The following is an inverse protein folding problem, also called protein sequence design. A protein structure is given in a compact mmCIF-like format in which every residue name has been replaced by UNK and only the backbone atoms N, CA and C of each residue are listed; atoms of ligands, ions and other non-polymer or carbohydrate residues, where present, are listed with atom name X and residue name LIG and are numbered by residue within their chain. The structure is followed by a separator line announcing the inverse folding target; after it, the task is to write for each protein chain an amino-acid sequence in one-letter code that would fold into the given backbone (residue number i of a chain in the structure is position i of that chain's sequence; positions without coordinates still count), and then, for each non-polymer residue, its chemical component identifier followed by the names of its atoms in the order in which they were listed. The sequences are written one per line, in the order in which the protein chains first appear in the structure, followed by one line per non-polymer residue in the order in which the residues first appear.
data_IF_630168371618
#
_entry.id   IF_630168371618
#
_cell.length_a   1.000
_cell.length_b   1.000
_cell.length_c   1.000
_cell.angle_alpha   90.00
_cell.angle_beta   90.00
_cell.angle_gamma   90.00
#
_symmetry.space_group_name_H-M   'P 1'
#
loop_
_entity.id
_entity.type
_entity.pdbx_description
1 polymer ?
#
# COMPACT_ATOMS: atom_id res chain seq x y z
N UNK A 1 1.08 11.13 5.43
CA UNK A 1 0.59 11.55 6.01
C UNK A 1 -0.84 12.85 5.61
N UNK A 2 -0.48 13.46 4.66
CA UNK A 2 -1.25 14.34 3.78
C UNK A 2 -3.11 13.30 3.75
N UNK A 3 -2.26 12.01 2.76
CA UNK A 3 -3.50 11.36 1.92
C UNK A 3 -4.24 10.84 3.33
N UNK A 4 -3.64 9.78 4.19
CA UNK A 4 -4.73 9.91 5.26
C UNK A 4 -5.09 10.55 6.16
N UNK A 5 -5.03 11.76 6.04
CA UNK A 5 -6.35 12.75 7.00
C UNK A 5 -6.97 12.88 6.29
N UNK A 6 -6.92 13.14 4.75
CA UNK A 6 -7.58 13.41 3.50
C UNK A 6 -8.87 12.37 3.30
N UNK A 7 -8.24 11.18 2.92
CA UNK A 7 -9.37 10.12 2.86
C UNK A 7 -10.12 9.82 4.04
N UNK A 8 -9.66 10.19 5.17
CA UNK A 8 -10.65 10.01 6.77
C UNK A 8 -11.63 10.93 6.65
N UNK A 9 -11.32 12.17 5.89
CA UNK A 9 -12.48 13.74 6.24
C UNK A 9 -13.04 12.82 4.82
N UNK A 10 -13.13 11.91 3.75
CA UNK A 10 -13.76 11.45 2.99
C UNK A 10 -14.92 10.74 3.56
N UNK A 11 -14.05 9.75 4.41
CA UNK A 11 -14.87 8.63 5.03
C UNK A 11 -14.07 7.16 5.53
N UNK A 12 -13.08 7.04 4.31
CA UNK A 12 -12.49 6.53 4.25
C UNK A 12 -11.85 5.61 6.08
N UNK A 13 -11.55 4.84 6.37
CA UNK A 13 -10.59 4.02 7.36
C UNK A 13 -9.33 4.10 6.54
N UNK A 14 -8.50 5.23 7.48
CA UNK A 14 -6.76 4.91 6.73
C UNK A 14 -5.69 3.59 7.02
N UNK A 15 -6.34 3.22 8.10
CA UNK A 15 -5.57 1.61 8.55
C UNK A 15 -5.83 0.23 7.32
N UNK A 16 -7.46 0.58 6.97
CA UNK A 16 -8.04 -0.46 6.09
C UNK A 16 -7.11 -0.15 4.46
N UNK A 17 -6.51 0.72 4.02
CA UNK A 17 -5.79 1.34 2.76
C UNK A 17 -4.41 1.02 2.78
N UNK A 18 -4.26 0.18 2.03
CA UNK A 18 -2.60 -0.39 1.79
C UNK A 18 -2.17 1.03 1.09
N UNK A 19 -1.03 1.49 1.59
CA UNK A 19 -0.49 2.39 0.60
C UNK A 19 0.95 1.94 -0.01
N UNK A 20 1.01 1.86 -1.46
CA UNK A 20 2.39 1.54 -2.06
C UNK A 20 2.68 2.39 -2.59
N UNK A 21 4.06 2.24 -2.66
CA UNK A 21 5.17 3.53 -3.87
C UNK A 21 5.71 2.76 -4.67
N UNK A 22 4.55 3.44 -5.85
CA UNK A 22 4.84 2.65 -7.29
C UNK A 22 5.80 3.56 -8.26
N UNK A 23 6.38 2.92 -9.60
CA UNK A 23 6.42 3.63 -10.63
C UNK A 23 5.94 3.23 -11.70
N UNK A 24 4.84 3.55 -12.24
CA UNK A 24 3.58 3.34 -13.32
C UNK A 24 4.89 2.94 -14.42
N UNK A 25 6.03 3.84 -14.84
CA UNK A 25 6.52 3.90 -15.98
C UNK A 25 7.38 2.70 -15.91
N UNK A 26 8.51 2.58 -15.01
CA UNK A 26 9.55 1.41 -14.76
C UNK A 26 8.68 0.31 -14.15
N UNK A 27 7.90 0.20 -13.65
CA UNK A 27 7.18 -1.05 -13.50
C UNK A 27 7.44 -1.36 -11.95
N UNK A 28 7.96 0.01 -10.30
CA UNK A 28 8.26 -0.77 -9.75
C UNK A 28 7.46 -0.48 -8.44
N UNK A 29 7.60 -1.69 -7.91
CA UNK A 29 6.40 -2.00 -7.23
C UNK A 29 4.88 -2.59 -7.64
N UNK A 30 4.81 -2.88 -8.68
CA UNK A 30 3.36 -2.95 -9.57
C UNK A 30 3.28 -4.73 -9.24
N UNK A 31 4.04 -5.75 -10.23
CA UNK A 31 3.62 -6.73 -9.78
C UNK A 31 4.73 -7.38 -9.21
N UNK A 32 5.84 -6.88 -9.55
CA UNK A 32 7.52 -7.34 -8.29
C UNK A 32 7.76 -6.26 -7.67
N UNK A 33 8.53 -6.64 -6.48
CA UNK A 33 8.92 -5.49 -5.87
C UNK A 33 10.21 -5.03 -6.47
N UNK A 34 10.41 -3.68 -6.55
CA UNK A 34 11.23 -2.78 -6.33
C UNK A 34 12.95 -2.91 -5.58
N UNK A 35 13.55 -2.80 -6.54
CA UNK A 35 15.19 -2.82 -5.91
C UNK A 35 15.48 -1.38 -5.70
N UNK A 36 14.91 -0.29 -6.48
CA UNK A 36 15.08 0.97 -6.46
C UNK A 36 14.84 1.77 -4.85
N UNK A 37 14.10 1.00 -4.26
CA UNK A 37 13.10 1.51 -2.96
C UNK A 37 13.60 0.46 -1.57
N UNK A 38 15.17 0.36 -1.22
CA UNK A 38 15.85 -0.58 -0.36
C UNK A 38 15.06 0.29 1.08
N UNK A 39 14.33 1.28 1.37
CA UNK A 39 13.41 1.93 2.28
C UNK A 39 12.49 1.29 2.80
N UNK A 40 11.86 0.98 2.13
CA UNK A 40 10.69 0.58 1.92
C UNK A 40 9.98 -0.80 2.46
N UNK A 41 9.84 -0.82 3.08
CA UNK A 41 9.39 -2.45 3.88
C UNK A 41 8.21 -3.54 3.69
N UNK A 42 7.43 -2.67 2.69
CA UNK A 42 6.15 -3.65 2.42
C UNK A 42 4.60 -2.19 2.91
N UNK A 43 3.55 -2.21 2.70
CA UNK A 43 2.32 -1.99 3.09
C UNK A 43 1.92 -3.23 3.73
N UNK A 44 1.26 -2.23 4.62
CA UNK A 44 0.13 -2.98 6.14
C UNK A 44 -1.18 -2.59 5.69
N UNK A 45 -2.18 -3.11 5.50
CA UNK A 45 -3.76 -2.86 6.10
C UNK A 45 -4.55 -3.93 6.75
N UNK A 46 -5.23 -2.83 7.65
CA UNK A 46 -5.78 -4.02 8.84
C UNK A 46 -7.19 -4.38 8.03
N UNK A 47 -7.86 -5.34 8.09
CA UNK A 47 -8.70 -6.38 8.33
C UNK A 47 -9.79 -6.87 9.03
N UNK A 48 -11.13 -6.99 9.11
CA UNK A 48 -11.74 -7.72 10.22
C UNK A 48 -10.94 -8.83 10.60
N UNK A 49 -10.55 -9.86 9.42
CA UNK A 49 -9.50 -10.99 9.96
C UNK A 49 -8.11 -11.15 10.81
N UNK A 50 -7.61 -9.28 10.80
CA UNK A 50 -6.54 -9.14 11.02
C UNK A 50 -5.39 -7.89 9.92
N UNK A 51 -4.20 -7.84 10.46
CA UNK A 51 -3.39 -7.43 9.70
C UNK A 51 -2.72 -7.96 8.47
N UNK A 52 -3.05 -7.12 7.72
CA UNK A 52 -2.50 -8.07 6.00
C UNK A 52 -1.20 -7.55 5.85
N UNK A 53 0.10 -7.92 5.20
CA UNK A 53 0.61 -7.25 4.57
C UNK A 53 1.16 -7.37 3.48
N UNK A 54 1.73 -6.84 2.07
CA UNK A 54 2.14 -7.11 1.01
C UNK A 54 3.51 -6.14 0.63
N UNK A 55 3.89 -6.37 -0.48
CA UNK A 55 5.61 -5.21 -1.10
C UNK A 55 4.70 -4.42 -2.45
N UNK A 56 3.69 -5.16 -3.12
CA UNK A 56 3.50 -4.52 -4.75
C UNK A 56 1.56 -4.40 -4.36
N UNK A 57 1.46 -3.88 -5.64
CA UNK A 57 0.63 -2.81 -5.82
C UNK A 57 -0.51 -4.04 -6.47
N UNK A 58 -0.28 -5.54 -6.94
CA UNK A 58 -0.87 -6.32 -7.20
C UNK A 58 -1.16 -7.31 -5.82
N UNK A 59 -0.16 -7.48 -4.92
CA UNK A 59 -0.41 -8.24 -3.46
C UNK A 59 -1.71 -6.87 -2.56
N UNK A 60 -1.93 -5.81 -2.81
CA UNK A 60 -2.68 -4.89 -2.39
C UNK A 60 -4.13 -5.04 -3.11
N UNK A 61 -4.60 -5.60 -3.90
CA UNK A 61 -5.57 -5.78 -4.66
C UNK A 61 -6.15 -7.34 -4.32
N UNK A 62 -5.10 -8.21 -3.92
CA UNK A 62 -5.76 -9.59 -4.18
C UNK A 62 -5.91 -9.68 -2.54
N UNK A 63 -4.88 -8.84 -1.98
CA UNK A 63 -5.23 -8.84 -0.05
C UNK A 63 -6.98 -8.40 0.08
#
# INVERSE_FOLDING_TARGET
KETSTFIKKVGYNPKAVAFVPISGWHGDNMLEESTNMPWFKGWTKETKAGVIKGKTLLDAIDA
#
